data_IF_688894994634
#
_entry.id   IF_688894994634
#
_cell.length_a   1.000
_cell.length_b   1.000
_cell.length_c   1.000
_cell.angle_alpha   90.00
_cell.angle_beta   90.00
_cell.angle_gamma   90.00
#
_symmetry.space_group_name_H-M   'P 1'
#
loop_
_entity.id
_entity.type
_entity.pdbx_description
1 polymer ?
#
# COMPACT_ATOMS: atom_id res chain seq x y z
N UNK A 1 -6.35 -16.94 26.26
CA UNK A 1 -6.99 -15.61 25.88
C UNK A 1 -7.70 -16.02 24.42
N UNK A 2 -8.34 -15.58 24.03
CA UNK A 2 -9.32 -15.84 22.55
C UNK A 2 -8.58 -14.39 21.82
N UNK A 3 -7.62 -14.93 20.53
CA UNK A 3 -7.46 -13.91 19.36
C UNK A 3 -8.93 -13.59 18.67
N UNK A 4 -8.71 -11.89 18.74
CA UNK A 4 -10.00 -11.31 17.65
C UNK A 4 -8.77 -10.69 16.76
N UNK A 5 -9.90 -10.37 15.60
CA UNK A 5 -9.31 -9.12 14.78
C UNK A 5 -10.31 -8.07 15.10
N UNK A 6 -9.48 -6.65 14.88
CA UNK A 6 -10.38 -5.46 14.72
C UNK A 6 -11.30 -5.57 13.94
N UNK A 7 -12.49 -4.98 13.82
CA UNK A 7 -13.33 -4.61 12.93
C UNK A 7 -12.87 -4.30 11.76
N UNK A 8 -12.03 -3.28 11.54
CA UNK A 8 -11.41 -3.11 10.18
C UNK A 8 -10.33 -3.56 9.22
N UNK A 9 -10.21 -4.53 10.06
CA UNK A 9 -9.02 -5.87 9.84
C UNK A 9 -9.29 -6.64 9.16
N UNK A 10 -9.37 -7.44 7.91
CA UNK A 10 -9.59 -8.57 7.45
C UNK A 10 -7.94 -9.55 7.50
N UNK A 11 -8.29 -10.52 7.66
CA UNK A 11 -7.80 -11.79 7.30
C UNK A 11 -7.74 -12.79 6.08
N UNK A 12 -6.98 -12.76 5.10
CA UNK A 12 -7.02 -13.96 4.01
C UNK A 12 -5.97 -15.17 4.58
N UNK A 13 -6.06 -16.43 4.25
CA UNK A 13 -5.09 -17.53 4.68
C UNK A 13 -4.83 -18.26 3.01
N UNK A 14 -3.55 -18.37 2.95
CA UNK A 14 -3.35 -19.19 1.94
C UNK A 14 -2.35 -20.10 2.43
N UNK A 15 -2.23 -21.59 1.42
CA UNK A 15 -1.93 -22.97 1.90
C UNK A 15 -0.72 -22.41 0.78
N UNK A 16 0.65 -23.17 1.41
CA UNK A 16 1.57 -22.77 0.77
C UNK A 16 2.25 -24.45 0.62
N UNK A 17 2.66 -24.89 -0.40
CA UNK A 17 3.37 -26.00 -0.23
C UNK A 17 4.16 -27.22 0.86
N UNK A 18 4.71 -25.97 1.36
CA UNK A 18 5.17 -25.69 2.66
C UNK A 18 4.68 -25.07 4.05
N UNK A 19 3.96 -24.70 4.08
CA UNK A 19 3.35 -24.11 5.15
C UNK A 19 2.08 -23.38 4.69
N UNK A 20 1.60 -22.03 5.50
CA UNK A 20 0.71 -21.26 5.42
C UNK A 20 0.91 -19.94 5.71
N UNK A 21 0.24 -18.73 4.59
CA UNK A 21 0.15 -17.41 4.99
C UNK A 21 -0.72 -16.69 5.50
N UNK A 22 -1.25 -16.11 6.22
CA UNK A 22 -2.05 -15.18 6.77
C UNK A 22 -1.78 -13.50 6.47
N UNK A 23 -2.27 -13.29 5.38
CA UNK A 23 -2.75 -11.62 5.07
C UNK A 23 -3.54 -10.61 5.25
N UNK A 24 -3.21 -9.71 5.90
CA UNK A 24 -3.76 -8.78 6.94
C UNK A 24 -4.40 -7.34 5.99
N UNK A 25 -5.28 -7.52 6.13
CA UNK A 25 -5.51 -5.89 5.59
C UNK A 25 -6.32 -5.06 6.55
N UNK A 26 -6.44 -4.00 6.15
CA UNK A 26 -6.98 -2.77 6.89
C UNK A 26 -8.27 -2.08 5.92
N UNK A 27 -9.34 -2.07 6.05
CA UNK A 27 -10.10 -1.48 5.16
C UNK A 27 -9.64 0.19 4.50
N UNK A 28 -8.86 0.70 5.45
CA UNK A 28 -8.35 1.99 4.44
C UNK A 28 -6.58 2.50 3.99
N UNK A 29 -5.88 1.39 5.09
CA UNK A 29 -4.69 1.34 4.58
C UNK A 29 -4.53 0.53 3.48
N UNK A 30 -5.16 -0.33 3.37
CA UNK A 30 -4.55 -1.34 2.00
C UNK A 30 -4.23 -2.59 3.31
N UNK A 31 -3.05 -3.05 2.43
CA UNK A 31 -2.47 -3.78 2.97
C UNK A 31 -1.30 -3.59 4.41
N UNK A 32 -1.49 -4.68 5.33
CA UNK A 32 -0.51 -3.95 6.61
C UNK A 32 0.32 -4.64 6.77
N UNK A 33 0.58 -6.27 6.27
CA UNK A 33 1.46 -7.63 6.31
C UNK A 33 1.14 -8.55 6.19
N UNK A 34 1.76 -9.50 6.41
CA UNK A 34 1.42 -11.08 6.73
C UNK A 34 2.17 -11.86 7.47
N UNK A 35 1.88 -13.04 8.15
CA UNK A 35 2.58 -14.08 8.53
C UNK A 35 2.34 -14.99 8.13
N UNK A 36 4.15 -15.96 7.47
CA UNK A 36 4.10 -16.81 7.42
C UNK A 36 4.66 -17.91 8.55
N UNK A 37 4.13 -19.02 8.41
CA UNK A 37 3.98 -20.43 8.83
C UNK A 37 4.52 -21.06 7.82
N UNK A 38 6.41 -21.85 7.81
CA UNK A 38 6.65 -22.84 7.40
C UNK A 38 7.26 -23.93 7.89
N UNK A 39 6.85 -24.80 7.78
CA UNK A 39 7.84 -25.94 8.19
C UNK A 39 9.42 -26.11 7.55
N UNK A 40 10.54 -26.19 8.41
CA UNK A 40 12.04 -26.55 8.24
C UNK A 40 11.92 -27.75 7.82
N UNK A 41 13.18 -28.20 7.37
CA UNK A 41 13.66 -29.43 7.14
C UNK A 41 13.96 -30.25 8.55
N UNK A 42 13.97 -29.17 9.81
CA UNK A 42 14.32 -30.10 10.72
C UNK A 42 13.13 -30.37 11.54
N UNK A 43 11.82 -30.09 11.30
CA UNK A 43 10.31 -30.66 11.22
C UNK A 43 10.42 -29.65 12.20
N UNK A 44 11.01 -28.29 12.26
CA UNK A 44 10.29 -27.19 13.66
C UNK A 44 9.01 -26.31 12.89
N UNK A 45 8.21 -25.83 13.37
CA UNK A 45 7.69 -24.34 13.05
C UNK A 45 7.98 -23.45 12.86
N UNK A 46 8.58 -22.28 11.53
CA UNK A 46 9.21 -21.33 11.58
C UNK A 46 7.90 -20.43 11.32
N UNK A 47 7.71 -19.50 11.92
CA UNK A 47 6.90 -17.90 11.86
C UNK A 47 7.80 -16.63 11.84
N UNK A 48 7.08 -16.27 10.74
CA UNK A 48 7.90 -14.89 10.33
C UNK A 48 6.73 -13.99 10.24
N UNK A 49 7.06 -12.50 10.38
CA UNK A 49 6.31 -11.35 9.86
C UNK A 49 6.64 -10.43 9.46
N UNK A 50 5.99 -9.78 8.37
CA UNK A 50 6.37 -8.64 7.58
C UNK A 50 5.47 -7.71 7.20
N UNK A 51 6.12 -6.54 7.31
CA UNK A 51 4.79 -5.48 7.38
C UNK A 51 4.61 -5.48 5.82
N UNK A 52 3.86 -4.55 5.34
CA UNK A 52 3.73 -4.18 3.96
C UNK A 52 4.03 -2.80 3.77
N UNK A 53 4.99 -2.46 2.90
CA UNK A 53 5.95 -1.17 2.39
C UNK A 53 7.21 -1.29 2.47
N UNK A 54 7.46 0.45 2.19
CA UNK A 54 8.84 -0.33 2.29
C UNK A 54 9.19 0.79 3.17
N UNK A 55 10.59 0.80 4.11
CA UNK A 55 10.92 1.00 5.29
C UNK A 55 11.00 2.82 5.58
N UNK A 56 11.47 3.23 4.44
CA UNK A 56 11.39 4.40 4.62
C UNK A 56 10.10 5.58 4.04
N UNK A 57 9.30 4.64 3.88
CA UNK A 57 7.50 5.20 3.79
C UNK A 57 7.21 5.76 4.92
N UNK A 58 6.80 6.95 5.40
CA UNK A 58 6.17 7.44 7.14
C UNK A 58 4.75 6.71 6.80
N UNK A 59 3.79 6.11 5.57
CA UNK A 59 2.72 4.87 5.71
C UNK A 59 3.15 3.47 6.26
N UNK A 60 4.65 3.22 6.21
CA UNK A 60 4.76 1.91 6.70
C UNK A 60 4.63 1.85 7.86
N UNK A 61 5.38 3.01 8.72
CA UNK A 61 5.39 2.88 9.87
C UNK A 61 4.03 3.23 10.48
N UNK A 62 2.87 3.69 9.69
CA UNK A 62 1.64 3.39 10.57
C UNK A 62 1.06 1.87 10.01
N UNK A 63 1.23 1.38 9.05
CA UNK A 63 0.81 0.37 8.67
C UNK A 63 1.53 -1.08 10.20
N UNK A 64 2.67 -0.71 10.55
CA UNK A 64 4.07 -1.59 11.52
C UNK A 64 3.05 -1.10 12.93
N UNK A 65 2.47 -0.03 13.29
CA UNK A 65 1.88 0.28 14.51
C UNK A 65 0.72 -0.60 14.79
N UNK A 66 -0.13 -0.87 13.66
CA UNK A 66 -1.20 -1.34 13.98
C UNK A 66 -0.78 -3.06 13.84
N UNK A 67 -0.37 -3.39 12.76
CA UNK A 67 0.21 -5.08 12.26
C UNK A 67 0.92 -5.67 13.34
N UNK A 68 2.06 -5.20 13.90
CA UNK A 68 2.90 -5.78 15.00
C UNK A 68 2.10 -6.34 16.28
N UNK A 69 0.75 -5.52 17.06
CA UNK A 69 0.70 -6.28 18.09
C UNK A 69 -0.84 -7.42 18.21
N UNK A 70 -1.16 -7.19 16.46
CA UNK A 70 -1.93 -8.62 15.47
C UNK A 70 -0.70 -9.49 15.69
N UNK A 71 0.03 -9.38 15.10
CA UNK A 71 1.11 -10.33 14.84
C UNK A 71 1.71 -11.13 15.68
N UNK A 72 2.31 -10.84 16.57
CA UNK A 72 2.44 -10.89 18.42
C UNK A 72 1.20 -11.88 18.96
N UNK A 73 0.06 -10.86 18.96
CA UNK A 73 -0.78 -11.85 20.00
C UNK A 73 -1.56 -13.42 18.84
N UNK A 74 -0.95 -13.26 17.49
CA UNK A 74 -1.24 -14.77 16.56
C UNK A 74 -0.24 -15.61 16.68
N UNK A 75 0.95 -14.77 16.78
CA UNK A 75 2.17 -15.88 17.00
C UNK A 75 1.96 -16.64 18.43
N UNK A 76 2.14 -15.78 19.38
CA UNK A 76 1.73 -16.49 21.00
C UNK A 76 0.24 -17.67 21.03
N UNK A 77 -0.56 -17.35 20.47
CA UNK A 77 -1.70 -18.31 20.03
C UNK A 77 -1.65 -19.25 19.24
N UNK A 78 -0.80 -19.13 18.55
CA UNK A 78 -0.42 -20.34 17.40
C UNK A 78 1.13 -21.52 18.10
N UNK A 79 1.47 -20.39 18.96
CA UNK A 79 2.84 -21.18 19.66
C UNK A 79 1.97 -22.05 21.22
N UNK A 80 0.97 -21.69 21.48
CA UNK A 80 -0.10 -22.14 22.44
C UNK A 80 -0.56 -23.67 22.08
N UNK A 81 -1.27 -23.43 20.65
CA UNK A 81 -1.85 -24.17 20.09
C UNK A 81 -1.08 -25.65 19.57
N UNK A 82 0.48 -25.58 19.15
CA UNK A 82 1.51 -26.23 18.55
C UNK A 82 1.55 -27.45 19.85
N UNK A 83 1.44 -26.76 21.11
CA UNK A 83 1.99 -28.01 22.09
C UNK A 83 3.26 -28.17 22.29
N UNK A 84 3.52 -28.64 23.79
CA UNK A 84 4.94 -29.12 24.24
C UNK A 84 5.83 -30.22 23.53
N UNK A 85 5.67 -30.80 22.09
CA UNK A 85 6.50 -31.04 21.48
C UNK A 85 7.44 -31.37 20.29
N UNK A 86 6.90 -29.93 19.53
CA UNK A 86 7.25 -29.39 17.94
C UNK A 86 7.84 -27.70 18.41
N UNK A 87 9.18 -27.53 18.60
CA UNK A 87 10.42 -26.64 19.02
C UNK A 87 9.69 -25.70 17.75
N UNK A 88 9.51 -24.67 17.87
CA UNK A 88 8.77 -23.52 17.15
C UNK A 88 9.78 -22.19 17.02
N UNK A 89 10.44 -21.69 16.51
CA UNK A 89 10.99 -20.48 16.05
C UNK A 89 10.70 -19.23 15.83
N UNK A 90 10.13 -18.22 16.47
CA UNK A 90 9.60 -17.10 16.19
C UNK A 90 10.79 -16.20 15.38
N UNK A 91 10.95 -15.86 14.45
CA UNK A 91 11.76 -14.90 13.97
C UNK A 91 10.79 -13.38 14.10
N UNK A 92 11.79 -12.74 15.00
CA UNK A 92 11.46 -11.02 14.89
C UNK A 92 10.74 -10.46 13.59
N UNK A 93 9.94 -9.72 13.08
CA UNK A 93 9.24 -9.20 12.13
C UNK A 93 10.13 -8.84 11.23
N UNK A 94 10.15 -9.88 10.03
CA UNK A 94 11.27 -9.93 8.98
C UNK A 94 11.05 -8.73 8.12
N UNK A 95 12.34 -7.80 7.92
CA UNK A 95 12.27 -6.55 7.25
C UNK A 95 11.78 -6.43 5.52
N UNK A 96 12.24 -8.28 5.25
CA UNK A 96 11.99 -7.89 4.05
C UNK A 96 10.88 -7.59 3.40
N UNK A 97 10.80 -7.00 2.37
CA UNK A 97 9.41 -5.85 1.40
C UNK A 97 8.40 -7.32 1.01
N UNK A 98 7.80 -7.17 0.68
CA UNK A 98 6.62 -8.55 0.46
C UNK A 98 6.46 -8.21 -0.82
N UNK A 99 7.11 -9.78 -1.72
CA UNK A 99 7.05 -9.65 -2.86
C UNK A 99 5.34 -9.08 -3.68
N UNK A 100 5.28 -8.35 -4.23
CA UNK A 100 4.48 -7.67 -4.78
C UNK A 100 3.32 -8.05 -5.74
N UNK A 101 1.84 -9.03 -5.27
CA UNK A 101 1.36 -9.56 -5.98
C UNK A 101 1.12 -8.74 -7.54
N UNK A 102 1.75 -9.92 -8.42
CA UNK A 102 1.41 -9.24 -10.04
C UNK A 102 -0.10 -9.28 -10.74
N UNK A 103 -0.64 -8.38 -10.79
CA UNK A 103 -1.18 -8.29 -11.97
C UNK A 103 -2.35 -7.20 -12.29
N UNK A 104 -2.38 -6.08 -11.37
CA UNK A 104 -2.74 -4.58 -11.58
C UNK A 104 -1.51 -3.61 -12.17
N UNK A 105 -1.81 -3.70 -13.75
CA UNK A 105 -1.31 -2.63 -14.03
C UNK A 105 -1.64 -1.18 -14.10
N UNK A 106 -0.89 -0.17 -13.76
CA UNK A 106 -0.63 1.02 -13.51
C UNK A 106 -0.36 1.29 -14.87
N UNK A 107 -0.90 2.76 -15.12
CA UNK A 107 -0.46 3.73 -16.45
C UNK A 107 0.37 5.10 -15.64
N UNK A 108 1.29 5.25 -16.41
CA UNK A 108 1.95 6.55 -15.80
C UNK A 108 2.35 7.04 -17.37
N UNK A 109 1.70 8.56 -16.49
CA UNK A 109 1.85 9.87 -17.89
C UNK A 109 2.56 11.10 -17.22
N UNK A 110 3.33 11.33 -17.77
CA UNK A 110 4.06 12.15 -18.21
C UNK A 110 4.13 13.68 -18.46
N UNK A 111 3.30 14.31 -17.23
CA UNK A 111 3.33 15.96 -17.83
C UNK A 111 4.29 17.32 -18.19
N UNK A 112 4.45 17.35 -19.23
CA UNK A 112 5.57 18.44 -19.75
C UNK A 112 4.70 19.95 -19.68
N UNK A 113 5.95 20.82 -18.54
CA UNK A 113 5.68 22.24 -18.44
C UNK A 113 5.18 22.79 -19.99
N UNK A 114 4.14 23.53 -19.75
CA UNK A 114 3.80 24.19 -20.72
C UNK A 114 4.71 25.49 -21.24
N UNK A 115 5.58 25.78 -20.47
CA UNK A 115 6.37 26.97 -20.51
C UNK A 115 7.79 26.50 -21.22
N UNK A 116 8.81 25.44 -20.53
CA UNK A 116 9.99 25.22 -20.83
C UNK A 116 9.99 23.39 -21.36
N UNK A 117 8.96 23.06 -21.66
CA UNK A 117 8.65 21.55 -22.19
C UNK A 117 9.27 20.39 -21.07
N UNK A 118 10.22 20.75 -20.09
CA UNK A 118 10.55 19.78 -18.92
C UNK A 118 9.63 19.13 -18.44
N UNK A 119 9.58 17.40 -18.12
CA UNK A 119 8.12 16.90 -17.07
C UNK A 119 8.70 18.09 -16.02
N UNK A 120 6.79 18.42 -15.75
CA UNK A 120 6.83 19.18 -14.54
C UNK A 120 5.66 18.49 -13.66
N UNK A 121 5.07 17.42 -14.13
CA UNK A 121 4.15 16.24 -13.13
C UNK A 121 4.28 14.88 -13.37
N UNK A 122 3.65 13.50 -12.64
CA UNK A 122 3.43 12.66 -13.32
C UNK A 122 2.10 12.29 -12.81
N UNK A 123 1.20 11.67 -13.62
CA UNK A 123 -0.16 11.25 -13.24
C UNK A 123 0.02 9.38 -13.31
N UNK A 124 -0.26 8.93 -12.32
CA UNK A 124 -0.26 7.45 -12.18
C UNK A 124 -1.82 7.05 -12.36
N UNK A 125 -2.54 6.24 -13.63
CA UNK A 125 -3.88 6.11 -13.44
C UNK A 125 -3.85 4.81 -13.16
N UNK A 126 -4.60 4.28 -12.06
CA UNK A 126 -4.93 3.19 -11.19
C UNK A 126 -6.24 2.00 -11.73
N UNK A 127 -6.72 2.35 -12.64
CA UNK A 127 -8.02 1.90 -13.43
C UNK A 127 -8.76 0.76 -12.59
N UNK A 128 -7.95 -0.24 -11.93
CA UNK A 128 -8.63 -0.90 -10.62
C UNK A 128 -8.89 -0.71 -9.06
N UNK A 129 -8.36 0.93 -9.17
CA UNK A 129 -8.49 1.66 -7.30
C UNK A 129 -9.94 2.45 -7.20
N UNK A 130 -11.06 2.46 -6.53
CA UNK A 130 -12.32 2.65 -6.44
C UNK A 130 -12.27 2.86 -5.17
N UNK A 131 -11.82 2.53 -4.22
CA UNK A 131 -11.98 2.72 -2.40
C UNK A 131 -10.43 3.16 -1.90
N UNK A 132 -10.68 3.76 -1.01
CA UNK A 132 -9.46 4.41 0.17
C UNK A 132 -7.79 3.33 0.14
N UNK A 133 -8.66 2.17 0.68
CA UNK A 133 -7.57 1.17 0.51
C UNK A 133 -6.56 0.86 -0.75
N UNK A 134 -7.64 0.47 -1.85
CA UNK A 134 -7.02 0.52 -3.51
C UNK A 134 -5.67 1.00 -3.76
N UNK A 135 -6.48 2.77 -3.56
CA UNK A 135 -5.47 3.92 -3.24
C UNK A 135 -4.24 3.60 -2.82
N UNK A 136 -4.34 3.12 -1.75
CA UNK A 136 -2.66 3.25 -0.67
C UNK A 136 -2.27 2.24 -1.25
N UNK A 137 -2.62 1.05 -1.70
CA UNK A 137 -1.83 -0.10 -2.62
C UNK A 137 -1.27 0.51 -3.41
N UNK A 138 -1.90 1.02 -4.32
CA UNK A 138 -1.53 1.61 -5.19
C UNK A 138 -0.33 2.72 -4.82
N UNK A 139 -0.48 3.44 -4.08
CA UNK A 139 0.94 4.71 -3.50
C UNK A 139 2.22 3.68 -3.19
N UNK A 140 1.78 2.60 -2.14
CA UNK A 140 3.08 1.73 -1.99
C UNK A 140 3.63 0.96 -2.84
N UNK A 141 3.15 0.62 -4.01
CA UNK A 141 3.34 -0.01 -5.31
C UNK A 141 4.10 0.59 -6.11
N UNK A 142 3.92 1.81 -6.41
CA UNK A 142 4.29 2.79 -7.43
C UNK A 142 5.21 3.57 -6.90
N UNK A 143 5.16 3.85 -5.78
CA UNK A 143 7.14 4.36 -5.00
C UNK A 143 7.72 5.17 -5.46
N UNK A 144 8.93 4.18 -5.94
CA UNK A 144 9.70 3.80 -6.60
C UNK A 144 9.53 4.54 -8.13
N UNK A 145 8.43 4.89 -8.91
CA UNK A 145 8.17 5.64 -10.17
C UNK A 145 8.20 6.97 -9.60
N UNK A 146 7.26 7.73 -8.53
CA UNK A 146 7.56 8.88 -8.67
C UNK A 146 8.55 9.22 -7.68
N UNK A 147 9.11 8.47 -6.60
CA UNK A 147 10.36 9.14 -5.87
C UNK A 147 11.23 9.76 -6.83
N UNK A 148 11.86 9.22 -7.85
CA UNK A 148 12.96 8.76 -8.71
C UNK A 148 12.65 10.27 -10.04
N UNK A 149 11.22 10.74 -10.02
CA UNK A 149 10.97 11.71 -10.79
C UNK A 149 11.78 12.83 -10.23
N UNK A 150 11.58 13.11 -8.96
CA UNK A 150 10.95 14.44 -8.35
C UNK A 150 10.05 15.65 -8.67
N UNK A 151 9.44 15.11 -9.19
CA UNK A 151 8.37 16.52 -9.70
C UNK A 151 7.04 15.85 -9.09
N UNK A 152 6.01 16.88 -9.04
CA UNK A 152 4.71 16.42 -8.53
C UNK A 152 4.11 15.47 -8.95
N UNK A 153 3.19 13.97 -7.98
CA UNK A 153 2.98 13.05 -8.71
C UNK A 153 1.85 12.79 -7.43
N UNK A 154 0.59 12.37 -8.57
CA UNK A 154 -0.81 12.14 -8.21
C UNK A 154 -0.88 10.24 -8.78
N UNK A 155 -1.74 10.21 -7.73
CA UNK A 155 -2.39 8.74 -8.27
C UNK A 155 -3.95 9.05 -8.35
N UNK A 156 -4.76 8.90 -9.79
CA UNK A 156 -5.84 8.65 -10.09
C UNK A 156 -6.47 7.44 -9.99
N UNK A 157 -7.64 6.96 -9.44
CA UNK A 157 -8.32 5.78 -9.48
C UNK A 157 -9.29 6.01 -10.40
N UNK A 158 -10.18 4.36 -10.30
CA UNK A 158 -11.44 4.63 -11.19
C UNK A 158 -12.27 5.18 -11.06
N UNK A 159 -13.54 5.84 -12.39
CA UNK A 159 -14.71 7.13 -11.64
C UNK A 159 -15.33 5.92 -10.71
N UNK A 160 -16.01 6.15 -9.54
CA UNK A 160 -16.92 6.18 -9.04
C UNK A 160 -18.57 6.92 -9.03
N UNK A 161 -19.49 6.39 -8.87
CA UNK A 161 -21.25 6.82 -9.18
C UNK A 161 -21.46 6.83 -10.39
N UNK A 162 -22.63 7.10 -10.55
CA UNK A 162 -22.93 6.54 -12.07
C UNK A 162 -23.26 7.46 -12.98
N UNK A 163 -22.96 7.49 -14.49
CA UNK A 163 -22.82 8.28 -15.73
C UNK A 163 -23.79 9.41 -15.72
N UNK A 164 -24.96 9.09 -14.99
CA UNK A 164 -25.83 10.37 -15.11
C UNK A 164 -25.89 11.47 -14.01
N UNK A 165 -24.67 10.76 -12.77
CA UNK A 165 -24.28 12.17 -11.95
C UNK A 165 -23.26 12.77 -11.69
N UNK A 166 -22.58 12.71 -13.31
CA UNK A 166 -20.91 13.41 -13.31
C UNK A 166 -20.23 12.63 -12.49
N UNK A 167 -19.40 11.08 -13.00
CA UNK A 167 -18.53 10.32 -12.24
C UNK A 167 -16.98 11.17 -11.37
N UNK A 168 -17.11 11.12 -10.44
CA UNK A 168 -15.98 11.35 -9.83
C UNK A 168 -15.09 10.44 -9.20
N UNK A 169 -13.41 10.56 -9.39
CA UNK A 169 -12.35 9.61 -8.96
C UNK A 169 -11.86 10.04 -7.72
N UNK A 170 -11.31 9.29 -7.32
CA UNK A 170 -10.25 9.21 -5.93
C UNK A 170 -8.97 9.78 -6.60
N UNK A 171 -8.61 10.69 -6.01
CA UNK A 171 -7.37 11.46 -6.43
C UNK A 171 -6.60 11.54 -4.81
N UNK A 172 -5.25 11.09 -5.10
CA UNK A 172 -3.61 11.20 -4.21
C UNK A 172 -2.58 12.12 -4.71
N UNK A 173 -2.70 12.86 -4.10
CA UNK A 173 -1.25 13.22 -4.43
C UNK A 173 -0.23 13.09 -3.33
N UNK A 174 0.82 12.21 -4.11
CA UNK A 174 1.60 11.42 -3.51
C UNK A 174 2.96 11.86 -3.17
N UNK A 175 3.71 12.69 -3.95
CA UNK A 175 4.76 13.58 -4.02
C UNK A 175 4.69 15.15 -4.48
N UNK A 176 5.29 15.90 -3.90
CA UNK A 176 6.50 15.20 -2.83
C UNK A 176 5.86 16.21 -1.18
N UNK A 177 4.73 15.51 -1.07
CA UNK A 177 4.22 15.95 0.17
C UNK A 177 2.73 15.23 0.41
N UNK A 178 2.42 14.28 0.69
CA UNK A 178 1.25 13.35 0.85
C UNK A 178 0.40 14.55 1.27
N UNK A 179 -0.72 14.36 0.54
CA UNK A 179 -2.02 14.79 0.65
C UNK A 179 -3.48 13.53 1.06
N UNK A 180 -4.54 14.05 1.72
CA UNK A 180 -5.61 13.01 1.78
C UNK A 180 -6.25 12.87 0.62
N UNK A 181 -6.66 11.51 0.78
CA UNK A 181 -7.43 11.44 -0.63
C UNK A 181 -8.93 12.14 -1.04
N UNK A 182 -8.93 12.72 -2.08
CA UNK A 182 -10.12 13.53 -2.08
C UNK A 182 -10.94 12.46 -3.23
N UNK A 183 -12.21 13.30 -3.38
CA UNK A 183 -13.47 12.56 -4.36
C UNK A 183 -13.07 13.81 -5.83
N UNK A 184 -12.82 14.28 -6.98
CA UNK A 184 -12.71 14.93 -7.90
C UNK A 184 -13.13 14.69 -9.32
N UNK A 185 -13.71 15.28 -10.18
CA UNK A 185 -14.28 15.23 -11.74
C UNK A 185 -12.69 15.43 -12.36
N UNK A 186 -12.91 15.02 -13.90
CA UNK A 186 -11.03 15.20 -14.64
C UNK A 186 -11.28 16.66 -14.64
N UNK A 187 -11.95 17.59 -14.92
CA UNK A 187 -12.18 19.17 -15.57
C UNK A 187 -11.46 19.65 -13.98
N UNK A 188 -11.90 19.36 -12.42
CA UNK A 188 -10.91 19.95 -11.03
C UNK A 188 -9.39 19.87 -11.24
N UNK A 189 -9.64 18.28 -11.38
CA UNK A 189 -7.93 18.26 -11.34
C UNK A 189 -7.16 18.38 -12.74
N UNK A 190 -7.56 18.45 -13.92
CA UNK A 190 -6.64 19.63 -15.23
C UNK A 190 -6.50 20.64 -14.10
N UNK A 191 -7.64 21.57 -14.01
CA UNK A 191 -7.43 22.91 -13.53
C UNK A 191 -6.31 22.92 -12.02
N UNK A 192 -6.04 21.69 -11.29
CA UNK A 192 -4.82 21.88 -9.94
C UNK A 192 -4.11 21.47 -11.08
N UNK A 193 -3.71 20.51 -11.71
CA UNK A 193 -3.09 20.32 -12.65
C UNK A 193 -2.14 21.96 -13.47
N UNK A 194 -3.32 22.31 -13.94
CA UNK A 194 -2.51 24.10 -14.55
C UNK A 194 -2.27 24.96 -13.69
N UNK A 195 -2.45 24.95 -12.47
CA UNK A 195 -2.22 26.10 -11.45
C UNK A 195 -0.78 25.61 -10.64
N UNK A 196 -0.37 24.66 -11.02
CA UNK A 196 0.81 23.37 -10.37
C UNK A 196 2.25 23.90 -11.47
N UNK A 197 1.66 23.42 -13.18
CA UNK A 197 2.99 23.16 -14.29
C UNK A 197 3.67 24.28 -14.37
N UNK A 198 3.43 25.78 -14.22
CA UNK A 198 4.21 26.98 -14.69
C UNK A 198 5.09 27.12 -13.17
N UNK A 199 4.55 26.71 -12.04
CA UNK A 199 5.36 26.59 -10.86
C UNK A 199 6.28 26.07 -10.81
N UNK A 200 6.62 24.63 -11.80
CA UNK A 200 8.02 24.49 -12.03
C UNK A 200 8.98 25.46 -12.34
N UNK A 201 8.87 26.22 -13.38
CA UNK A 201 9.79 27.57 -13.46
C UNK A 201 10.15 27.92 -12.96
N UNK A 202 9.32 28.45 -11.72
CA UNK A 202 10.04 29.38 -10.66
C UNK A 202 10.74 29.09 -9.53
N UNK A 203 11.27 27.42 -9.39
CA UNK A 203 11.80 27.43 -8.15
C UNK A 203 11.37 26.41 -7.76
N UNK A 204 11.59 25.01 -6.66
CA UNK A 204 11.01 23.87 -5.92
C UNK A 204 9.56 24.50 -5.51
N UNK A 205 8.83 23.62 -5.80
CA UNK A 205 7.63 23.14 -5.00
C UNK A 205 8.26 22.70 -3.37
N UNK A 206 8.28 23.70 -3.02
CA UNK A 206 8.79 23.39 -1.28
C UNK A 206 7.47 23.23 -0.22
#
# INVERSE_FOLDING_TARGET
MSFSLPPDISVQRQRLDNGMVYQFRHKTLGQLGRIVLQDSADGLCQISSEVAGDRDDPMTQTRSQIFEPLSQQLATALKAAVGKGRQTVVNPLSKKALPTPSKESVTTEQIPCPRCGEIAALVIVANHAKEVAEMEDCAQKTRSIYENSDVAAWIVGAPVGNIEGAPVSPILRVWPTRHPIRYGSPKMFCAELEAILPRHCGGRLT
#
